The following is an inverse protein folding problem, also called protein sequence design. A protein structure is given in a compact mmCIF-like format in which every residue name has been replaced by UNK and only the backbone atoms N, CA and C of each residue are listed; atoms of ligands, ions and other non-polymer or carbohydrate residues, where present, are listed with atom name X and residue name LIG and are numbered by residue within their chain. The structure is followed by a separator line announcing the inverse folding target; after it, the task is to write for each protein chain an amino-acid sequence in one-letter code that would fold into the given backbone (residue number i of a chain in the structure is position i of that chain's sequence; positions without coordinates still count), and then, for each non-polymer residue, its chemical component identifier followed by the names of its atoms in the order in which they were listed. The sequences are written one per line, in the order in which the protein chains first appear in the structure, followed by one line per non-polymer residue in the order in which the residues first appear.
data_IF_018411531320
#
_entry.id   IF_018411531320
#
_cell.length_a   1.000
_cell.length_b   1.000
_cell.length_c   1.000
_cell.angle_alpha   90.00
_cell.angle_beta   90.00
_cell.angle_gamma   90.00
#
_symmetry.space_group_name_H-M   'P 1'
#
loop_
_entity.id
_entity.type
_entity.pdbx_description
1 polymer ?
#
# COMPACT_ATOMS: atom_id res chain seq x y z
N UNK A 1 23.10 21.16 61.67
CA UNK A 1 21.82 21.90 60.93
C UNK A 1 20.90 20.89 60.62
N UNK A 2 19.70 20.90 61.30
CA UNK A 2 18.58 19.80 60.95
C UNK A 2 17.31 20.55 59.99
N UNK A 3 17.42 19.63 58.93
CA UNK A 3 16.79 20.53 57.82
C UNK A 3 15.19 19.61 58.13
N UNK A 4 14.42 20.58 58.77
CA UNK A 4 12.92 20.69 58.85
C UNK A 4 12.34 20.39 57.90
N UNK A 5 12.49 19.41 56.93
CA UNK A 5 11.10 19.63 55.98
C UNK A 5 9.84 19.76 56.29
N UNK A 6 9.26 20.50 55.82
CA UNK A 6 7.71 21.07 56.47
C UNK A 6 6.68 19.58 55.26
N UNK A 7 6.24 18.90 56.43
CA UNK A 7 4.89 18.18 55.99
C UNK A 7 4.32 18.17 54.27
N UNK A 8 4.01 19.91 54.54
CA UNK A 8 2.87 19.47 53.41
C UNK A 8 4.05 19.76 52.16
N UNK A 9 5.42 19.61 52.10
CA UNK A 9 6.10 19.83 51.06
C UNK A 9 6.42 18.41 50.54
N UNK A 10 6.69 17.67 51.31
CA UNK A 10 6.74 16.15 51.82
C UNK A 10 5.39 15.59 51.12
N UNK A 11 4.70 16.26 51.49
CA UNK A 11 2.92 15.42 50.58
C UNK A 11 2.82 16.00 49.18
N UNK A 12 2.98 17.15 48.76
CA UNK A 12 3.27 17.77 47.78
C UNK A 12 4.12 16.64 46.52
N UNK A 13 5.61 16.66 46.87
CA UNK A 13 6.76 15.67 46.25
C UNK A 13 5.54 14.26 46.08
N UNK A 14 5.01 13.79 46.93
CA UNK A 14 4.59 12.17 46.84
C UNK A 14 3.24 12.57 46.18
N UNK A 15 2.71 13.43 45.97
CA UNK A 15 1.49 13.27 45.08
C UNK A 15 2.21 13.26 43.37
N UNK A 16 2.87 14.61 43.58
CA UNK A 16 3.57 14.88 42.38
C UNK A 16 4.19 13.27 41.33
N UNK A 17 5.04 12.48 42.57
CA UNK A 17 5.67 11.39 42.02
C UNK A 17 4.48 10.44 41.93
N UNK A 18 3.40 10.23 42.48
CA UNK A 18 2.41 9.56 42.43
C UNK A 18 1.47 9.72 40.80
N UNK A 19 1.11 10.60 40.70
CA UNK A 19 0.54 11.42 39.81
C UNK A 19 1.88 11.00 38.22
N UNK A 20 3.29 11.27 38.37
CA UNK A 20 4.04 10.90 37.48
C UNK A 20 4.06 9.70 37.05
N UNK A 21 4.00 8.79 37.88
CA UNK A 21 4.03 7.41 38.07
C UNK A 21 3.09 6.57 37.19
N UNK A 22 1.66 7.30 37.96
CA UNK A 22 0.04 6.80 37.33
C UNK A 22 0.16 7.40 35.58
N UNK A 23 0.85 8.52 35.38
CA UNK A 23 1.12 8.74 34.03
C UNK A 23 1.63 7.90 32.78
N UNK A 24 2.82 7.53 33.26
CA UNK A 24 4.08 6.50 32.94
C UNK A 24 3.54 5.32 32.90
N UNK A 25 2.54 5.31 33.90
CA UNK A 25 2.18 3.28 33.80
C UNK A 25 0.60 3.82 32.71
N UNK A 26 -0.10 4.60 32.88
CA UNK A 26 -1.39 4.78 31.82
C UNK A 26 -0.60 4.71 30.64
N UNK A 27 0.39 5.61 30.26
CA UNK A 27 1.31 5.13 28.84
C UNK A 27 2.10 4.24 28.20
N UNK A 28 2.49 3.99 29.37
CA UNK A 28 3.19 2.43 28.84
C UNK A 28 1.93 1.15 28.60
N UNK A 29 1.17 1.20 29.34
CA UNK A 29 -0.25 0.38 29.15
C UNK A 29 -1.10 0.23 27.72
N UNK A 30 -1.03 1.65 27.29
CA UNK A 30 -1.39 2.20 26.36
C UNK A 30 -0.57 1.49 25.06
N UNK A 31 0.74 1.29 25.38
CA UNK A 31 1.78 1.00 23.83
C UNK A 31 1.33 -0.47 24.31
N UNK A 32 1.27 -1.23 25.17
CA UNK A 32 0.84 -2.64 25.33
C UNK A 32 -0.73 -3.09 24.82
N UNK A 33 -1.25 -2.56 24.97
CA UNK A 33 -2.68 -3.00 24.06
C UNK A 33 -2.66 -3.36 22.71
N UNK A 34 -1.42 -3.08 22.17
CA UNK A 34 -1.85 -3.48 20.81
C UNK A 34 -2.50 -4.74 20.58
N UNK A 35 -3.68 -5.40 20.21
CA UNK A 35 -3.79 -6.85 20.01
C UNK A 35 -2.78 -7.55 19.27
N UNK A 36 -2.44 -8.97 19.43
CA UNK A 36 -1.58 -9.88 19.29
C UNK A 36 -1.48 -9.83 18.03
N UNK A 37 -0.51 -8.89 16.84
CA UNK A 37 -0.58 -8.76 15.75
C UNK A 37 -1.17 -10.16 14.46
N UNK A 38 -2.37 -10.00 14.39
CA UNK A 38 -2.78 -10.82 12.92
C UNK A 38 -1.92 -10.89 12.27
N UNK A 39 -0.93 -12.30 12.13
CA UNK A 39 -0.37 -12.71 10.85
C UNK A 39 -0.67 -11.57 9.40
N UNK A 40 -1.05 -10.16 9.38
CA UNK A 40 -1.01 -9.80 7.76
C UNK A 40 0.02 -10.32 7.11
N UNK A 41 -0.63 -10.59 6.03
CA UNK A 41 -0.17 -10.88 4.91
C UNK A 41 0.29 -10.22 3.28
N UNK A 42 0.64 -9.49 2.57
CA UNK A 42 0.55 -8.11 1.41
C UNK A 42 0.98 -8.85 0.39
N UNK A 43 1.18 -8.91 -1.00
CA UNK A 43 1.45 -9.25 -1.75
C UNK A 43 1.74 -8.16 -2.81
N UNK A 44 3.05 -7.36 -2.96
CA UNK A 44 2.98 -6.02 -3.96
C UNK A 44 3.70 -6.87 -5.18
N UNK A 45 3.00 -6.18 -6.17
CA UNK A 45 3.24 -6.68 -7.58
C UNK A 45 3.87 -5.52 -8.13
N UNK A 46 5.16 -5.48 -8.42
CA UNK A 46 6.00 -4.60 -9.26
C UNK A 46 5.47 -4.89 -10.42
N UNK A 47 4.94 -3.72 -11.39
CA UNK A 47 4.34 -4.17 -13.17
C UNK A 47 5.56 -4.06 -13.69
N UNK A 48 5.39 -4.93 -14.84
CA UNK A 48 6.76 -5.00 -15.61
C UNK A 48 7.67 -5.61 -15.47
N UNK A 49 9.21 -5.76 -15.97
CA UNK A 49 9.91 -5.88 -15.68
C UNK A 49 11.03 -7.03 -16.73
N UNK A 50 12.00 -7.20 -16.59
CA UNK A 50 12.93 -7.78 -17.85
C UNK A 50 12.87 -6.91 -19.02
N UNK A 51 12.69 -8.06 -19.98
CA UNK A 51 12.18 -7.31 -21.51
C UNK A 51 11.07 -6.41 -21.69
N UNK A 52 10.10 -6.51 -20.92
CA UNK A 52 8.75 -5.76 -20.81
C UNK A 52 9.35 -4.39 -20.37
N UNK A 53 9.59 -3.07 -20.43
CA UNK A 53 10.01 -1.85 -20.23
C UNK A 53 8.74 -1.30 -19.22
N UNK A 54 7.33 -1.52 -19.69
CA UNK A 54 6.31 -1.12 -19.65
C UNK A 54 6.25 0.48 -20.67
N UNK A 55 5.75 1.41 -19.99
CA UNK A 55 5.92 2.94 -20.65
C UNK A 55 7.08 3.41 -20.63
N UNK A 56 7.87 3.63 -21.88
CA UNK A 56 8.85 4.10 -22.21
C UNK A 56 9.00 5.44 -22.57
N UNK A 57 10.08 6.31 -22.29
CA UNK A 57 10.40 7.72 -22.54
C UNK A 57 11.51 7.80 -23.44
N UNK A 58 11.30 8.96 -23.84
CA UNK A 58 13.04 9.00 -24.66
C UNK A 58 13.44 9.65 -24.23
N UNK A 59 13.45 10.21 -22.25
CA UNK A 59 14.29 10.30 -21.45
C UNK A 59 15.08 9.18 -21.08
N UNK A 60 15.09 8.23 -21.38
CA UNK A 60 15.23 6.88 -20.68
C UNK A 60 14.70 6.21 -19.58
N UNK A 61 13.54 7.28 -19.04
CA UNK A 61 12.65 6.52 -17.91
C UNK A 61 11.81 5.63 -18.35
N UNK A 62 11.87 4.46 -17.81
CA UNK A 62 11.46 3.55 -17.85
C UNK A 62 10.27 2.92 -16.78
N UNK A 63 9.17 2.21 -16.84
CA UNK A 63 7.91 1.80 -15.33
C UNK A 63 8.72 0.79 -14.92
N UNK A 64 8.88 -0.11 -15.53
CA UNK A 64 9.37 -1.07 -14.71
C UNK A 64 9.91 -0.49 -13.46
N UNK A 65 11.10 0.66 -13.91
CA UNK A 65 12.29 0.55 -12.63
C UNK A 65 11.20 1.31 -11.75
N UNK A 66 10.55 2.49 -11.87
CA UNK A 66 9.58 3.07 -11.22
C UNK A 66 8.59 2.16 -10.19
N UNK A 67 7.96 1.16 -10.96
CA UNK A 67 7.02 0.39 -10.19
C UNK A 67 8.54 -0.46 -9.34
N UNK A 68 9.19 -1.18 -9.78
CA UNK A 68 10.12 -1.49 -8.54
C UNK A 68 10.29 -0.89 -7.26
N UNK A 69 11.09 0.21 -7.84
CA UNK A 69 11.35 1.17 -6.52
C UNK A 69 10.62 1.43 -5.59
N UNK A 70 8.99 1.94 -5.78
CA UNK A 70 8.26 2.09 -5.16
C UNK A 70 7.74 1.04 -4.77
N UNK A 71 7.43 -0.47 -5.39
CA UNK A 71 7.45 -1.74 -4.75
C UNK A 71 8.19 -1.80 -3.53
N UNK A 72 9.56 -1.44 -3.64
CA UNK A 72 10.51 -2.14 -2.53
C UNK A 72 10.75 -1.45 -1.30
N UNK A 73 10.43 0.03 -1.50
CA UNK A 73 10.02 1.42 -0.90
C UNK A 73 8.42 0.86 0.03
N UNK A 74 7.85 0.67 -0.48
CA UNK A 74 5.90 0.42 0.15
C UNK A 74 6.36 -1.62 1.33
N UNK A 75 7.13 -2.39 0.42
CA UNK A 75 7.30 -3.45 1.07
C UNK A 75 8.01 -3.14 2.93
N UNK A 76 9.14 -2.37 2.44
CA UNK A 76 9.97 -1.38 3.62
C UNK A 76 9.41 -0.91 4.67
N UNK A 77 8.03 -0.40 4.43
CA UNK A 77 7.32 0.19 4.89
C UNK A 77 6.16 -0.49 6.11
N UNK A 78 5.72 -1.23 5.12
CA UNK A 78 4.53 -2.82 5.59
C UNK A 78 5.43 -3.33 6.29
N UNK A 79 6.86 -4.03 6.52
CA UNK A 79 7.32 -4.54 7.28
C UNK A 79 7.99 -3.70 8.38
N UNK A 80 8.30 -2.71 8.39
CA UNK A 80 8.70 -1.80 9.61
C UNK A 80 7.46 -1.70 10.72
N UNK A 81 6.52 -2.18 10.12
CA UNK A 81 4.66 -2.11 11.19
C UNK A 81 3.97 -3.65 11.34
N UNK A 82 5.14 -4.43 10.80
CA UNK A 82 4.85 -5.75 11.59
C UNK A 82 4.18 -6.71 10.31
N UNK A 83 3.89 -6.33 9.00
CA UNK A 83 3.29 -6.82 8.06
C UNK A 83 3.90 -7.76 7.16
N UNK A 84 3.94 -9.08 7.04
CA UNK A 84 5.03 -9.82 5.97
C UNK A 84 4.15 -9.46 4.41
N UNK A 85 5.25 -9.17 3.36
CA UNK A 85 5.69 -8.96 2.19
C UNK A 85 5.89 -9.99 1.31
N UNK A 86 5.09 -10.52 0.61
CA UNK A 86 5.60 -11.20 -0.69
C UNK A 86 5.69 -10.77 -2.12
N UNK A 87 6.34 -10.41 -2.77
CA UNK A 87 6.67 -9.96 -3.98
C UNK A 87 6.51 -10.72 -5.59
N UNK A 88 5.95 -10.13 -6.29
CA UNK A 88 6.44 -10.60 -7.54
C UNK A 88 7.88 -10.99 -8.02
N UNK A 89 8.34 -9.97 -7.89
CA UNK A 89 10.16 -9.43 -8.07
C UNK A 89 10.28 -8.50 -7.57
N UNK A 90 11.70 -9.12 -6.99
CA UNK A 90 12.41 -8.12 -6.24
C UNK A 90 13.73 -7.47 -7.12
N UNK A 91 13.91 -7.30 -8.07
CA UNK A 91 14.92 -6.83 -9.02
C UNK A 91 14.72 -7.09 -10.46
N UNK A 92 15.02 -6.32 -11.62
CA UNK A 92 14.70 -5.91 -12.89
C UNK A 92 14.84 -7.67 -13.94
N UNK A 93 13.46 -8.66 -13.39
CA UNK A 93 13.65 -9.59 -13.93
C UNK A 93 11.64 -9.61 -14.81
N UNK A 94 11.52 -10.40 -15.49
CA UNK A 94 10.18 -11.22 -15.86
C UNK A 94 10.15 -12.65 -15.13
N UNK A 95 8.76 -12.68 -14.61
CA UNK A 95 8.33 -13.83 -13.87
C UNK A 95 8.64 -15.41 -15.31
N UNK A 96 8.06 -15.04 -16.85
CA UNK A 96 8.31 -15.95 -17.59
C UNK A 96 9.65 -16.68 -17.84
N UNK A 97 9.15 -17.98 -17.62
CA UNK A 97 10.37 -19.10 -17.84
C UNK A 97 11.24 -19.09 -19.30
N UNK A 98 10.83 -18.37 -20.37
CA UNK A 98 11.45 -18.93 -21.85
C UNK A 98 10.33 -20.10 -22.74
N UNK A 99 9.23 -20.70 -21.63
CA UNK A 99 9.26 -21.92 -22.36
C UNK A 99 7.39 -21.13 -23.08
N UNK A 100 7.36 -20.30 -23.36
CA UNK A 100 6.21 -19.46 -24.05
C UNK A 100 6.07 -18.67 -24.94
N UNK A 101 6.09 -19.23 -26.59
CA UNK A 101 6.16 -17.91 -27.15
C UNK A 101 5.57 -16.59 -27.20
N UNK A 102 4.61 -16.59 -25.98
CA UNK A 102 3.73 -15.34 -25.82
C UNK A 102 4.02 -14.95 -24.24
N UNK A 103 5.65 -14.32 -24.15
CA UNK A 103 6.28 -14.29 -22.65
C UNK A 103 5.46 -13.42 -21.89
N UNK A 104 5.25 -12.18 -22.62
CA UNK A 104 3.74 -11.13 -21.95
C UNK A 104 2.31 -11.86 -21.18
N UNK A 105 2.08 -12.72 -21.59
CA UNK A 105 0.96 -13.38 -21.64
C UNK A 105 1.49 -14.55 -20.31
N UNK A 106 2.41 -15.53 -20.95
CA UNK A 106 3.16 -16.13 -19.80
C UNK A 106 3.66 -15.25 -18.10
N UNK A 107 4.25 -14.48 -18.15
CA UNK A 107 4.37 -13.18 -16.99
C UNK A 107 3.39 -13.13 -16.21
N UNK A 108 2.01 -12.67 -17.39
CA UNK A 108 1.04 -12.42 -16.24
C UNK A 108 0.23 -13.04 -15.80
N UNK A 109 -0.20 -14.20 -16.54
CA UNK A 109 -0.05 -15.81 -16.29
C UNK A 109 0.67 -16.37 -14.33
N UNK A 110 1.91 -15.89 -14.51
CA UNK A 110 2.51 -16.47 -13.31
C UNK A 110 2.32 -15.07 -12.29
N UNK A 111 1.89 -14.15 -12.22
CA UNK A 111 1.97 -13.48 -11.16
C UNK A 111 -0.05 -13.47 -10.61
N UNK A 112 -0.72 -13.89 -11.66
CA UNK A 112 -1.83 -13.94 -10.80
C UNK A 112 -1.52 -15.21 -10.02
N UNK A 113 -0.96 -16.38 -10.70
CA UNK A 113 -1.20 -17.49 -9.90
C UNK A 113 -0.73 -17.37 -8.48
N UNK A 114 0.53 -16.64 -8.31
CA UNK A 114 1.00 -16.25 -7.28
C UNK A 114 0.03 -15.44 -6.06
N UNK A 115 -0.75 -14.85 -6.50
CA UNK A 115 -1.88 -14.18 -6.36
C UNK A 115 -2.58 -14.89 -5.36
N UNK A 116 -2.98 -15.85 -6.21
CA UNK A 116 -4.13 -17.11 -5.87
C UNK A 116 -3.39 -18.29 -4.74
N UNK A 117 -2.21 -18.69 -5.24
CA UNK A 117 -1.53 -19.88 -4.55
C UNK A 117 -1.39 -18.87 -3.15
N UNK A 118 -0.85 -17.95 -3.00
CA UNK A 118 -0.33 -17.36 -1.51
C UNK A 118 -1.41 -16.94 -0.50
N UNK A 119 -1.29 -17.24 0.80
CA UNK A 119 -2.59 -16.66 1.69
C UNK A 119 -1.83 -15.43 2.23
N UNK A 120 -2.64 -14.65 1.48
CA UNK A 120 -2.73 -13.25 1.32
C UNK A 120 -4.07 -12.77 1.85
N UNK A 121 -3.71 -11.64 2.25
CA UNK A 121 -4.96 -10.71 2.83
C UNK A 121 -5.33 -9.77 1.71
N UNK A 122 -4.24 -9.23 1.05
CA UNK A 122 -4.49 -8.33 -0.11
C UNK A 122 -3.72 -8.67 -1.21
N UNK A 123 -3.57 -7.88 -2.91
CA UNK A 123 -2.70 -7.65 -3.69
C UNK A 123 -2.50 -6.32 -4.28
N UNK A 124 -1.26 -5.58 -4.25
CA UNK A 124 -1.45 -4.58 -4.77
C UNK A 124 -0.55 -4.80 -5.97
N UNK A 125 -0.81 -4.29 -7.39
CA UNK A 125 -0.04 -4.16 -8.86
C UNK A 125 0.43 -3.05 -8.38
N UNK A 126 1.46 -2.28 -8.96
CA UNK A 126 2.14 -1.00 -8.87
C UNK A 126 2.35 -0.98 -10.42
N UNK A 127 1.47 0.55 -10.87
CA UNK A 127 1.95 0.96 -12.25
C UNK A 127 2.06 2.18 -12.36
N UNK A 128 2.45 2.73 -13.46
CA UNK A 128 2.53 4.20 -13.87
C UNK A 128 1.56 3.99 -15.17
N UNK A 129 0.28 4.91 -15.23
CA UNK A 129 -0.54 5.03 -16.22
C UNK A 129 0.37 5.50 -17.56
N UNK A 130 -0.48 5.56 -18.69
CA UNK A 130 0.11 6.16 -20.11
C UNK A 130 -1.70 6.31 -20.48
N UNK A 131 -1.47 7.55 -21.22
CA UNK A 131 -2.74 8.39 -22.24
C UNK A 131 -1.94 8.87 -23.54
N UNK A 132 -3.44 8.81 -24.45
CA UNK A 132 -2.55 9.53 -25.98
C UNK A 132 -2.86 10.94 -25.69
N UNK A 133 -3.41 11.54 -24.63
CA UNK A 133 -3.56 13.06 -24.18
C UNK A 133 -2.56 13.10 -23.03
N UNK A 134 -1.38 13.79 -23.16
CA UNK A 134 -0.39 13.81 -22.22
C UNK A 134 -1.07 15.28 -21.48
N UNK A 135 -1.91 15.61 -21.40
CA UNK A 135 -2.22 16.89 -20.29
C UNK A 135 -3.16 15.54 -19.50
N UNK A 136 -3.36 14.87 -19.22
CA UNK A 136 -3.46 13.29 -18.34
C UNK A 136 -2.95 13.26 -17.80
N UNK A 137 -3.55 13.15 -15.72
CA UNK A 137 -2.46 13.26 -14.77
C UNK A 137 -3.22 13.15 -13.60
N UNK A 138 -2.67 12.30 -12.41
CA UNK A 138 -3.03 12.10 -10.89
C UNK A 138 -3.43 10.92 -10.62
N UNK A 139 -3.10 10.42 -9.91
CA UNK A 139 -2.94 8.82 -9.75
C UNK A 139 -4.23 8.46 -9.58
N UNK A 140 -4.43 6.94 -9.78
CA UNK A 140 -5.82 6.44 -9.96
C UNK A 140 -5.76 4.78 -9.79
N UNK A 141 -6.42 4.26 -9.18
CA UNK A 141 -6.71 2.90 -8.36
C UNK A 141 -8.08 1.86 -9.17
N UNK A 142 -7.41 0.86 -9.67
CA UNK A 142 -8.26 0.15 -10.84
C UNK A 142 -8.64 -1.23 -9.90
N UNK A 143 -10.08 -1.65 -10.10
CA UNK A 143 -10.36 -2.40 -9.03
C UNK A 143 -11.56 -3.74 -10.17
N UNK A 144 -11.64 -4.48 -10.07
CA UNK A 144 -12.86 -5.20 -10.44
C UNK A 144 -14.18 -4.96 -9.70
N UNK A 145 -15.19 -5.05 -10.68
CA UNK A 145 -16.47 -4.59 -9.76
C UNK A 145 -17.37 -5.53 -9.04
N UNK A 146 -16.88 -7.04 -9.48
CA UNK A 146 -17.55 -7.92 -8.36
C UNK A 146 -16.95 -7.90 -7.32
N UNK A 147 -16.26 -7.28 -6.60
CA UNK A 147 -15.19 -7.94 -5.91
C UNK A 147 -15.36 -6.21 -4.68
N UNK A 148 -16.33 -6.65 -3.88
CA UNK A 148 -16.50 -5.18 -2.95
C UNK A 148 -15.20 -5.00 -2.29
N UNK A 149 -14.32 -5.89 -1.60
CA UNK A 149 -13.07 -5.57 -0.69
C UNK A 149 -12.20 -5.07 -1.79
N UNK A 150 -12.00 -5.67 -3.09
CA UNK A 150 -10.71 -5.00 -3.59
C UNK A 150 -11.41 -3.49 -3.89
N UNK A 151 -12.99 -2.98 -3.84
CA UNK A 151 -13.62 -1.73 -4.25
C UNK A 151 -12.78 -0.94 -2.81
N UNK A 152 -12.83 -1.37 -1.88
CA UNK A 152 -12.89 -0.92 -0.54
C UNK A 152 -11.39 -0.68 -0.22
N UNK A 153 -10.60 -1.31 -0.77
CA UNK A 153 -9.33 -1.75 -0.69
C UNK A 153 -8.96 -0.53 -1.45
N UNK A 154 -9.05 -0.57 -3.38
CA UNK A 154 -8.93 0.29 -4.07
C UNK A 154 -9.69 2.26 -3.44
N UNK A 155 -10.50 2.34 -2.61
CA UNK A 155 -10.81 3.73 -2.00
C UNK A 155 -9.64 4.30 -1.40
N UNK A 156 -9.45 3.07 0.08
CA UNK A 156 -8.71 3.75 0.53
C UNK A 156 -6.81 3.90 0.15
N UNK A 157 -6.47 3.10 -1.00
CA UNK A 157 -5.12 3.29 -1.52
C UNK A 157 -5.66 4.78 -2.39
N UNK A 158 -6.66 4.86 -2.77
CA UNK A 158 -6.46 6.11 -3.58
C UNK A 158 -7.18 7.56 -2.63
N UNK A 159 -7.57 7.30 -1.80
CA UNK A 159 -7.74 8.47 -0.44
C UNK A 159 -6.40 9.03 -0.20
N UNK A 160 -5.92 7.89 0.08
CA UNK A 160 -3.78 8.58 0.72
C UNK A 160 -3.05 9.24 -0.73
N UNK A 161 -3.66 8.63 -1.92
CA UNK A 161 -2.81 9.28 -3.10
C UNK A 161 -3.23 10.57 -3.43
N UNK A 162 -4.41 11.34 -2.89
CA UNK A 162 -5.27 12.60 -3.15
C UNK A 162 -3.95 13.67 -3.67
N UNK A 163 -2.85 13.38 -2.60
CA UNK A 163 -1.60 14.95 -2.97
C UNK A 163 -0.64 14.45 -3.28
N UNK A 164 -0.08 13.46 -3.47
CA UNK A 164 1.22 12.91 -4.56
C UNK A 164 2.03 13.76 -4.37
N UNK A 165 1.09 14.71 -5.58
CA UNK A 165 2.06 16.07 -6.50
C UNK A 165 2.59 17.03 -5.98
N UNK A 166 1.54 17.08 -4.93
CA UNK A 166 1.20 18.76 -4.07
C UNK A 166 0.38 19.32 -4.58
N UNK A 167 -0.29 18.46 -5.91
CA UNK A 167 -1.76 19.29 -6.66
C UNK A 167 -3.12 17.94 -6.49
N UNK A 168 -3.45 18.84 -6.44
CA UNK A 168 -5.12 17.89 -5.94
C UNK A 168 -5.20 16.62 -7.02
N UNK A 169 -5.46 15.35 -6.37
CA UNK A 169 -5.74 14.45 -7.31
C UNK A 169 -7.45 14.21 -7.23
N UNK A 170 -8.14 14.43 -8.68
CA UNK A 170 -9.68 14.74 -8.82
C UNK A 170 -10.05 13.10 -9.12
N UNK A 171 -9.53 12.32 -9.50
CA UNK A 171 -9.21 10.72 -9.87
C UNK A 171 -10.22 10.11 -8.65
N UNK A 172 -10.98 9.16 -9.28
CA UNK A 172 -11.72 8.18 -8.18
C UNK A 172 -11.25 7.01 -8.72
N UNK A 173 -11.67 6.28 -7.70
CA UNK A 173 -11.33 4.70 -8.31
C UNK A 173 -11.99 4.35 -9.51
N UNK A 174 -11.80 3.47 -10.62
CA UNK A 174 -12.38 3.23 -11.71
C UNK A 174 -12.39 1.60 -11.72
N UNK A 175 -13.58 0.78 -12.09
CA UNK A 175 -14.13 -0.32 -12.21
C UNK A 175 -13.10 -0.46 -13.63
N UNK A 176 -12.58 -1.44 -13.82
CA UNK A 176 -11.88 -2.11 -15.05
C UNK A 176 -12.01 -4.00 -14.48
N UNK A 177 -12.93 -3.92 -16.10
CA UNK A 177 -13.29 -6.23 -16.62
C UNK A 177 -11.93 -6.23 -17.35
N UNK A 178 -11.08 -5.34 -17.94
CA UNK A 178 -10.26 -6.15 -19.00
C UNK A 178 -9.01 -6.39 -18.34
N UNK A 179 -8.43 -6.10 -17.28
CA UNK A 179 -7.19 -6.15 -16.41
C UNK A 179 -6.84 -7.73 -15.79
N UNK A 180 -6.62 -8.07 -16.38
CA UNK A 180 -6.31 -9.64 -16.17
C UNK A 180 -5.52 -10.43 -14.83
N UNK A 181 -5.30 -9.35 -14.21
CA UNK A 181 -4.66 -9.45 -12.98
C UNK A 181 -5.67 -9.45 -11.88
N UNK A 182 -7.20 -8.81 -12.53
CA UNK A 182 -8.25 -7.91 -11.24
C UNK A 182 -9.26 -9.03 -11.68
N UNK A 183 -9.30 -10.24 -12.49
CA UNK A 183 -10.24 -11.28 -12.81
C UNK A 183 -10.21 -12.30 -11.63
N UNK A 184 -10.95 -12.85 -11.77
CA UNK A 184 -11.12 -14.26 -11.07
C UNK A 184 -9.97 -14.62 -9.67
N UNK A 185 -10.15 -13.59 -8.72
CA UNK A 185 -9.91 -13.96 -7.55
C UNK A 185 -10.48 -13.51 -6.45
N UNK A 186 -10.47 -14.26 -5.59
CA UNK A 186 -11.17 -14.20 -4.14
C UNK A 186 -10.50 -13.62 -3.10
N UNK A 187 -9.18 -13.41 -3.55
CA UNK A 187 -8.25 -12.16 -2.56
C UNK A 187 -8.43 -10.44 -2.98
N UNK A 188 -8.65 -10.19 -1.95
CA UNK A 188 -8.64 -8.79 -2.41
C UNK A 188 -7.18 -8.26 -3.25
N UNK A 189 -8.02 -7.47 -4.55
CA UNK A 189 -6.42 -7.37 -5.60
C UNK A 189 -7.03 -5.82 -6.38
N UNK A 190 -5.48 -4.86 -6.61
CA UNK A 190 -6.21 -4.21 -6.71
C UNK A 190 -4.93 -3.48 -8.12
N UNK A 191 -5.34 -2.71 -8.82
CA UNK A 191 -3.79 -1.58 -9.89
C UNK A 191 -3.86 -0.80 -9.56
N UNK A 192 -2.70 -0.01 -8.67
CA UNK A 192 -2.61 1.20 -8.45
C UNK A 192 -1.40 1.98 -9.49
N UNK A 193 -1.96 2.80 -10.22
CA UNK A 193 -1.55 3.80 -11.40
C UNK A 193 -1.32 5.25 -10.78
N UNK A 194 0.31 5.06 -10.24
CA UNK A 194 0.25 6.08 -9.08
C UNK A 194 0.78 7.34 -9.88
N UNK A 195 0.77 7.28 -11.14
CA UNK A 195 0.92 8.54 -11.73
C UNK A 195 0.88 8.38 -13.42
N UNK A 196 1.11 9.81 -14.62
CA UNK A 196 0.60 9.67 -15.80
C UNK A 196 2.54 10.02 -16.91
N UNK A 197 3.15 8.83 -17.22
CA UNK A 197 4.54 8.75 -17.84
C UNK A 197 4.05 9.49 -19.17
N UNK A 198 3.19 9.69 -19.40
CA UNK A 198 2.45 10.15 -20.88
C UNK A 198 2.45 12.00 -20.13
N UNK A 199 2.58 12.04 -19.20
CA UNK A 199 2.35 13.17 -18.81
C UNK A 199 3.86 14.29 -18.51
N UNK A 200 4.47 14.85 -18.92
CA UNK A 200 5.77 15.29 -19.27
C UNK A 200 6.38 15.78 -17.66
N UNK A 201 5.34 16.79 -17.17
CA UNK A 201 5.85 17.11 -15.58
C UNK A 201 5.77 15.74 -14.42
N UNK A 202 4.40 14.90 -14.89
CA UNK A 202 4.26 13.59 -14.01
C UNK A 202 5.69 12.41 -13.99
N UNK A 203 5.74 12.94 -15.44
CA UNK A 203 7.11 11.26 -15.71
C UNK A 203 8.13 12.32 -15.21
N UNK A 204 8.56 13.50 -15.20
CA UNK A 204 9.78 14.40 -14.53
C UNK A 204 9.74 14.03 -12.91
N UNK A 205 8.47 14.31 -12.17
CA UNK A 205 8.17 14.29 -11.16
C UNK A 205 8.68 12.72 -10.23
N UNK A 206 8.18 12.00 -11.06
CA UNK A 206 8.15 10.26 -10.21
C UNK A 206 9.50 9.92 -10.62
N UNK A 207 10.28 10.41 -11.35
CA UNK A 207 11.91 10.36 -11.36
C UNK A 207 12.68 10.34 -10.31
N UNK A 208 11.89 11.16 -9.70
CA UNK A 208 12.48 11.65 -7.84
C UNK A 208 11.94 10.73 -7.33
N UNK A 209 13.49 10.17 -6.12
CA UNK A 209 13.27 9.41 -5.20
C UNK A 209 12.39 9.36 -4.26
N UNK A 210 12.26 10.99 -3.54
CA UNK A 210 11.60 11.34 -2.73
C UNK A 210 9.95 11.22 -3.06
N UNK A 211 9.66 11.32 -4.26
CA UNK A 211 8.57 11.27 -4.85
C UNK A 211 7.80 10.11 -4.52
N UNK A 212 8.98 9.21 -5.43
CA UNK A 212 8.91 7.73 -5.08
C UNK A 212 8.82 6.89 -3.67
N UNK A 213 9.39 7.12 -2.84
CA UNK A 213 9.31 7.16 -1.25
C UNK A 213 7.88 7.84 -0.76
N UNK A 214 7.13 8.77 -0.98
CA UNK A 214 5.89 9.21 -1.04
C UNK A 214 4.91 9.18 -1.55
N UNK A 215 4.99 8.04 -2.48
CA UNK A 215 4.50 7.30 -3.25
C UNK A 215 4.09 5.62 -2.49
N UNK A 216 4.99 5.22 -2.15
CA UNK A 216 5.41 3.69 -1.18
C UNK A 216 4.65 4.23 -0.03
N UNK A 217 4.98 5.34 0.67
CA UNK A 217 4.12 5.37 2.39
C UNK A 217 2.64 5.31 2.04
N UNK A 218 2.32 6.40 0.72
CA UNK A 218 1.05 6.26 0.65
C UNK A 218 -0.10 5.34 0.78
N UNK A 219 0.66 4.13 -0.63
CA UNK A 219 0.29 3.16 -0.72
C UNK A 219 0.00 2.06 0.60
N UNK A 220 1.38 2.34 1.30
CA UNK A 220 1.62 1.53 2.52
C UNK A 220 0.23 1.85 3.30
N UNK A 221 0.08 3.30 3.98
CA UNK A 221 -1.27 3.57 4.62
C UNK A 221 -2.42 3.07 4.30
N UNK A 222 -2.95 3.10 2.91
CA UNK A 222 -3.91 2.64 2.29
C UNK A 222 -4.42 1.05 2.72
N UNK A 223 -3.39 0.81 2.60
CA UNK A 223 -3.04 -1.49 2.84
C UNK A 223 -3.05 -0.99 4.13
N UNK A 224 -2.42 -0.84 4.69
CA UNK A 224 -2.46 -0.84 6.66
C UNK A 224 -4.02 -0.52 7.25
N UNK A 225 -4.44 0.63 6.63
CA UNK A 225 -6.09 0.84 6.96
C UNK A 225 -7.02 0.09 6.38
N UNK A 226 -6.48 -0.89 5.42
CA UNK A 226 -7.61 -1.42 4.79
C UNK A 226 -7.40 -2.80 5.41
N UNK A 227 -5.94 -3.25 6.29
CA UNK A 227 -6.30 -4.40 7.25
C UNK A 227 -6.66 -4.27 8.56
N UNK A 228 -6.50 -2.89 9.10
CA UNK A 228 -7.16 -2.50 10.02
C UNK A 228 -8.61 -2.24 10.76
N UNK A 229 -9.40 -2.01 9.18
CA UNK A 229 -10.63 -1.71 9.36
C UNK A 229 -10.93 -3.18 8.83
N UNK A 230 -10.95 -4.31 9.05
CA UNK A 230 -11.84 -5.52 9.11
C UNK A 230 -12.84 -5.79 10.06
N UNK A 231 -13.88 -5.54 9.93
CA UNK A 231 -15.12 -5.61 10.86
C UNK A 231 -14.43 -7.38 10.98
N UNK A 232 -14.55 -7.72 12.57
CA UNK A 232 -14.07 -9.04 13.05
C UNK A 232 -16.07 -9.18 13.22
N UNK A 233 -16.77 -8.27 13.04
CA UNK A 233 -17.97 -8.80 13.09
C UNK A 233 -18.69 -7.92 12.19
N UNK A 234 -19.42 -8.05 10.93
CA UNK A 234 -20.53 -7.76 10.54
C UNK A 234 -21.59 -8.77 11.62
N UNK A 235 -22.58 -8.44 12.20
CA UNK A 235 -23.78 -9.62 12.55
C UNK A 235 -24.35 -9.71 11.43
N UNK A 236 -24.78 -11.08 10.98
CA UNK A 236 -25.41 -11.71 10.19
C UNK A 236 -26.61 -11.05 10.48
N UNK A 237 -27.25 -9.87 9.48
CA UNK A 237 -28.36 -9.82 9.90
C UNK A 237 -29.09 -11.10 9.10
N UNK A 238 -29.65 -12.14 9.53
CA UNK A 238 -30.21 -13.29 9.12
C UNK A 238 -31.58 -12.67 8.64
N UNK A 239 -32.11 -13.03 7.52
CA UNK A 239 -33.06 -12.72 6.88
C UNK A 239 -34.35 -13.48 8.33
N UNK A 240 -35.64 -12.69 8.04
CA UNK A 240 -36.48 -13.43 8.72
C UNK A 240 -37.64 -12.79 7.91
N UNK A 241 -38.36 -13.76 7.57
CA UNK A 241 -39.30 -13.89 7.26
C UNK A 241 -39.48 -12.89 5.37
#
# INVERSE_FOLDING_TARGET
MKIHTHPIILSILLCCFAAGAFFVGHMALSYATFPATENFCVLLDAGHGGADPGKERASGIKEKDINLAITLKCKSVLEQNGIKVILTRSEDRSLEDGSSSNKKSSDLKKRKALIKESKINCAVSIHQNSFPDSSSCGAQVFYHPNYPESKRLAGLIQAQMYSLTGIENHRKIKANTDYYLLRDNDTPTVIAEVCFLSNPSEAAMIAEETIQEKAAFQIAMGIMQFLHVHPTNSPSILSET
#
